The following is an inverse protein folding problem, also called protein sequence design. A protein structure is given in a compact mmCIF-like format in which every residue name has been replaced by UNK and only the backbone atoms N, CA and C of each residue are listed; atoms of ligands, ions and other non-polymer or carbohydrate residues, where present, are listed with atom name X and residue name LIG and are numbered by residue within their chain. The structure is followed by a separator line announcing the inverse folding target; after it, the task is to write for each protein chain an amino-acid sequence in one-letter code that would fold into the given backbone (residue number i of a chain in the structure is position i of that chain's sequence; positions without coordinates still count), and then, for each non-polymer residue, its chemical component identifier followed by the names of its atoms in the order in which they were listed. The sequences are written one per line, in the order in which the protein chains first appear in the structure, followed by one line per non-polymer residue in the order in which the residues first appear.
data_IF_649192142349
#
_entry.id   IF_649192142349
#
_cell.length_a   1.000
_cell.length_b   1.000
_cell.length_c   1.000
_cell.angle_alpha   90.00
_cell.angle_beta   90.00
_cell.angle_gamma   90.00
#
_symmetry.space_group_name_H-M   'P 1'
#
loop_
_entity.id
_entity.type
_entity.pdbx_description
1 polymer ?
#
# COMPACT_ATOMS: atom_id res chain seq x y z
N UNK A 1 -9.39 -19.94 -27.87
CA UNK A 1 -9.05 -19.26 -26.40
C UNK A 1 -9.53 -18.15 -26.29
N UNK A 2 -11.01 -18.31 -25.37
CA UNK A 2 -11.19 -17.05 -25.09
C UNK A 2 -10.44 -16.16 -24.68
N UNK A 3 -9.76 -14.90 -24.44
CA UNK A 3 -9.15 -13.81 -23.99
C UNK A 3 -9.99 -13.45 -22.70
N UNK A 4 -9.47 -13.52 -21.71
CA UNK A 4 -10.54 -13.33 -20.40
C UNK A 4 -9.96 -11.76 -20.39
N UNK A 5 -11.33 -10.95 -21.02
CA UNK A 5 -11.05 -9.84 -20.38
C UNK A 5 -10.83 -9.41 -19.04
N UNK A 6 -10.04 -8.53 -18.94
CA UNK A 6 -9.37 -7.46 -17.93
C UNK A 6 -10.33 -7.76 -16.67
N UNK A 7 -10.98 -8.33 -15.35
CA UNK A 7 -12.28 -7.90 -15.08
C UNK A 7 -11.67 -6.60 -13.94
N UNK A 8 -12.47 -5.79 -14.20
CA UNK A 8 -12.38 -4.19 -13.54
C UNK A 8 -13.06 -4.47 -12.35
N UNK A 9 -12.29 -5.24 -11.17
CA UNK A 9 -13.64 -5.42 -10.05
C UNK A 9 -13.96 -3.88 -9.51
N UNK A 10 -14.85 -3.43 -8.61
CA UNK A 10 -15.31 -2.43 -7.93
C UNK A 10 -14.24 -2.44 -6.62
N UNK A 11 -13.89 -1.14 -6.49
CA UNK A 11 -13.03 -0.63 -6.19
C UNK A 11 -13.26 -0.54 -4.66
N UNK A 12 -14.71 -0.85 -4.42
CA UNK A 12 -14.85 -1.67 -3.11
C UNK A 12 -14.54 -2.82 -2.35
N UNK A 13 -14.38 -3.85 -3.91
CA UNK A 13 -13.63 -5.48 -3.56
C UNK A 13 -12.32 -5.38 -3.48
N UNK A 14 -11.85 -4.36 -4.01
CA UNK A 14 -10.48 -4.27 -3.82
C UNK A 14 -10.02 -3.65 -2.25
N UNK A 15 -10.45 -2.95 -2.13
CA UNK A 15 -10.31 -2.06 -0.23
C UNK A 15 -10.71 -3.36 0.72
N UNK A 16 -11.33 -4.49 0.01
CA UNK A 16 -11.98 -5.79 0.94
C UNK A 16 -10.63 -6.54 0.91
N UNK A 17 -10.43 -7.12 -0.18
CA UNK A 17 -9.07 -7.59 -0.28
C UNK A 17 -7.96 -6.54 0.10
N UNK A 18 -7.91 -5.50 -0.02
CA UNK A 18 -6.41 -4.89 1.06
C UNK A 18 -6.38 -5.08 2.65
N UNK A 19 -8.11 -4.96 2.89
CA UNK A 19 -8.44 -5.67 4.86
C UNK A 19 -8.27 -6.50 4.92
N UNK A 20 -8.21 -7.83 4.32
CA UNK A 20 -7.95 -9.34 4.51
C UNK A 20 -6.45 -9.57 3.98
N UNK A 21 -5.56 -9.27 3.17
CA UNK A 21 -4.24 -8.78 3.43
C UNK A 21 -3.92 -8.19 4.32
N UNK A 22 -3.86 -7.52 5.09
CA UNK A 22 -3.99 -6.44 6.41
C UNK A 22 -4.15 -7.44 7.78
N UNK A 23 -5.32 -7.93 7.34
CA UNK A 23 -5.53 -9.29 8.64
C UNK A 23 -4.36 -10.17 8.43
N UNK A 24 -4.37 -11.02 7.42
CA UNK A 24 -3.39 -11.56 7.68
C UNK A 24 -1.67 -11.88 7.47
N UNK A 25 -1.17 -9.95 7.43
CA UNK A 25 0.30 -9.56 7.94
C UNK A 25 -0.31 -9.62 9.46
N UNK A 26 -0.77 -9.08 10.02
CA UNK A 26 -1.52 -8.82 11.57
C UNK A 26 -1.58 -10.51 12.62
N UNK A 27 -1.74 -11.52 11.70
CA UNK A 27 -1.82 -12.41 11.97
C UNK A 27 -0.26 -13.17 11.40
N UNK A 28 0.70 -12.82 11.02
CA UNK A 28 2.31 -13.30 10.61
C UNK A 28 2.74 -14.57 11.39
N UNK A 29 2.00 -14.94 12.92
CA UNK A 29 2.84 -16.16 13.06
C UNK A 29 3.36 -17.23 12.53
N UNK A 30 4.50 -17.47 12.28
CA UNK A 30 4.85 -18.70 11.99
C UNK A 30 5.87 -18.01 10.81
N UNK A 31 6.10 -16.82 10.45
CA UNK A 31 7.23 -16.10 9.19
C UNK A 31 8.49 -16.68 9.58
N UNK A 32 9.24 -17.43 8.42
CA UNK A 32 10.45 -17.95 8.69
C UNK A 32 11.42 -16.81 8.28
N UNK A 33 13.02 -16.46 8.85
CA UNK A 33 13.69 -15.46 8.45
C UNK A 33 13.81 -15.60 6.98
N UNK A 34 14.06 -16.50 6.26
CA UNK A 34 14.17 -16.79 5.15
C UNK A 34 13.14 -15.96 4.26
N UNK A 35 11.84 -16.13 4.61
CA UNK A 35 10.47 -15.29 4.15
C UNK A 35 10.74 -14.10 4.01
N UNK A 36 11.34 -13.36 5.41
CA UNK A 36 11.36 -12.04 5.55
C UNK A 36 12.06 -10.60 4.49
N UNK A 37 13.21 -11.19 3.73
CA UNK A 37 13.21 -10.34 2.99
C UNK A 37 11.99 -10.72 1.46
N UNK A 38 11.71 -11.12 1.48
CA UNK A 38 10.46 -11.30 0.40
C UNK A 38 8.93 -10.63 0.80
N UNK A 39 8.55 -11.18 1.87
CA UNK A 39 7.47 -10.20 2.69
C UNK A 39 8.02 -8.49 2.69
N UNK A 40 9.28 -8.06 2.87
CA UNK A 40 9.88 -6.93 3.08
C UNK A 40 9.59 -5.95 1.53
N UNK A 41 9.71 -6.91 0.36
CA UNK A 41 9.32 -6.84 -1.10
C UNK A 41 8.33 -6.51 -1.42
N UNK A 42 7.62 -7.44 -1.02
CA UNK A 42 6.27 -7.31 -1.23
C UNK A 42 5.27 -6.37 -0.79
N UNK A 43 5.92 -5.90 0.49
CA UNK A 43 5.24 -4.49 1.02
C UNK A 43 5.50 -3.54 0.70
N UNK A 44 6.88 -3.02 0.73
CA UNK A 44 7.40 -2.11 -0.17
C UNK A 44 6.73 -2.09 -1.61
N UNK A 45 6.52 -3.09 -2.49
CA UNK A 45 5.53 -2.84 -3.58
C UNK A 45 4.42 -2.62 -3.43
N UNK A 46 3.48 -2.94 -2.64
CA UNK A 46 2.42 -2.28 -1.73
C UNK A 46 2.04 -1.17 -1.14
N UNK A 47 2.86 -0.78 -0.53
CA UNK A 47 3.07 0.50 -0.07
C UNK A 47 3.09 1.75 -1.30
N UNK A 48 4.40 1.52 -2.08
CA UNK A 48 4.39 2.37 -3.32
C UNK A 48 3.21 2.37 -4.30
N UNK A 49 2.45 1.30 -4.83
CA UNK A 49 1.02 0.79 -5.32
C UNK A 49 0.03 2.30 -4.52
N UNK A 50 -0.16 1.90 -2.83
CA UNK A 50 -1.04 2.70 -2.13
C UNK A 50 -0.23 4.24 -2.26
N UNK A 51 1.16 4.50 -2.14
CA UNK A 51 1.22 5.91 -1.98
C UNK A 51 0.67 6.24 -3.68
N UNK A 52 0.95 5.88 -4.71
CA UNK A 52 0.13 6.34 -6.08
C UNK A 52 -0.99 6.20 -6.30
N UNK A 53 -1.69 5.33 -5.74
CA UNK A 53 -3.33 5.31 -5.52
C UNK A 53 -4.02 6.45 -5.42
N UNK A 54 -3.61 6.79 -4.06
CA UNK A 54 -3.52 8.01 -2.70
C UNK A 54 -3.37 9.25 -3.31
N UNK A 55 -2.62 9.83 -4.04
CA UNK A 55 -2.31 10.63 -4.91
C UNK A 55 -3.16 11.01 -6.20
N UNK A 56 -3.89 10.00 -7.02
CA UNK A 56 -4.58 9.59 -7.79
C UNK A 56 -5.68 10.08 -7.28
N UNK A 57 -6.23 9.32 -6.19
CA UNK A 57 -7.15 10.29 -5.05
C UNK A 57 -7.32 11.38 -4.79
N UNK A 58 -6.36 11.84 -4.47
CA UNK A 58 -6.61 13.51 -4.20
C UNK A 58 -6.55 14.28 -5.32
N UNK A 59 -6.04 14.34 -6.46
CA UNK A 59 -6.02 14.64 -7.62
C UNK A 59 -7.51 14.73 -8.25
N UNK A 60 -8.24 13.87 -7.87
CA UNK A 60 -9.58 13.44 -8.40
C UNK A 60 -10.82 14.19 -7.60
N UNK A 61 -10.30 14.41 -5.69
CA UNK A 61 -10.84 14.89 -5.26
C UNK A 61 -10.98 16.64 -5.49
N UNK A 62 -9.80 16.74 -5.58
CA UNK A 62 -9.36 18.64 -6.12
C UNK A 62 -9.96 18.97 -7.18
N UNK A 63 -9.69 17.95 -8.16
CA UNK A 63 -10.96 18.35 -9.90
C UNK A 63 -12.34 18.23 -9.15
N UNK A 64 -12.76 17.41 -8.68
CA UNK A 64 -14.25 17.04 -7.77
C UNK A 64 -14.77 18.25 -7.52
N UNK A 65 -14.24 19.75 -7.12
CA UNK A 65 -14.23 20.65 -6.31
C UNK A 65 -15.16 21.62 -7.53
N UNK A 66 -14.86 22.00 -8.73
CA UNK A 66 -15.29 22.59 -9.26
C UNK A 66 -17.15 21.44 -10.00
N UNK A 67 -16.78 20.77 -10.10
CA UNK A 67 -18.00 19.53 -10.50
C UNK A 67 -18.76 18.79 -9.83
N UNK A 68 -18.94 17.17 -9.36
CA UNK A 68 -19.12 16.58 -8.52
C UNK A 68 -19.11 17.16 -6.95
N UNK A 69 -18.58 17.79 -6.46
CA UNK A 69 -18.07 17.81 -4.94
C UNK A 69 -18.47 20.01 -5.26
N UNK A 70 -18.91 20.16 -6.38
CA UNK A 70 -19.24 21.77 -5.91
C UNK A 70 -20.17 22.31 -4.60
N UNK A 71 -21.12 21.45 -4.18
CA UNK A 71 -21.88 21.86 -3.42
C UNK A 71 -21.68 21.56 -1.84
N UNK A 72 -20.00 21.06 -1.88
CA UNK A 72 -19.46 21.31 -0.92
C UNK A 72 -18.62 22.21 -0.23
N UNK A 73 -17.96 22.77 0.91
CA UNK A 73 -17.28 23.82 1.23
C UNK A 73 -16.15 23.49 0.72
N UNK A 74 -15.23 24.62 -0.38
CA UNK A 74 -14.13 24.24 -0.69
C UNK A 74 -12.91 24.05 0.16
N UNK A 75 -13.08 24.20 1.32
CA UNK A 75 -12.27 24.55 2.58
C UNK A 75 -12.05 22.90 2.69
N UNK A 76 -13.08 22.32 2.77
CA UNK A 76 -13.60 20.46 3.42
C UNK A 76 -12.81 19.83 2.08
N UNK A 77 -13.18 20.20 1.11
CA UNK A 77 -12.52 19.66 -0.38
C UNK A 77 -11.05 19.57 -0.46
N UNK A 78 -10.01 21.19 -0.11
CA UNK A 78 -9.26 20.94 -0.08
C UNK A 78 -8.40 20.15 1.16
N UNK A 79 -8.98 20.03 2.57
CA UNK A 79 -8.68 19.51 3.84
C UNK A 79 -8.35 17.82 3.11
N UNK A 80 -9.29 17.57 2.26
CA UNK A 80 -9.12 16.28 1.87
C UNK A 80 -8.62 15.63 1.08
N UNK A 81 -8.25 16.63 0.53
CA UNK A 81 -7.19 16.75 -1.10
C UNK A 81 -5.96 16.38 -0.26
N UNK A 82 -5.66 17.29 0.77
CA UNK A 82 -4.05 17.41 1.11
C UNK A 82 -3.98 16.01 2.43
N UNK A 83 -4.60 15.94 3.10
CA UNK A 83 -4.91 14.49 3.85
C UNK A 83 -4.62 13.47 2.97
N UNK A 84 -5.32 13.40 2.03
CA UNK A 84 -4.55 11.85 1.07
C UNK A 84 -3.54 11.61 -0.10
N UNK A 85 -3.11 13.52 0.13
CA UNK A 85 -1.51 13.38 -0.46
C UNK A 85 -0.91 13.31 1.21
N UNK A 86 -0.70 13.82 2.30
CA UNK A 86 0.21 13.36 2.98
C UNK A 86 0.19 11.96 3.16
N UNK A 87 -0.96 10.91 3.26
CA UNK A 87 -1.04 9.68 3.23
C UNK A 87 -0.27 9.18 2.31
N UNK A 88 -0.70 9.31 1.40
CA UNK A 88 0.53 9.11 -0.19
C UNK A 88 2.17 9.49 -0.18
N UNK A 89 2.41 10.37 0.48
CA UNK A 89 4.02 10.78 1.29
C UNK A 89 4.31 9.67 2.15
N UNK A 90 3.21 9.33 2.94
CA UNK A 90 3.91 8.61 4.05
C UNK A 90 3.83 7.04 3.77
N UNK A 91 3.37 6.70 2.76
CA UNK A 91 3.43 5.62 2.10
C UNK A 91 4.06 5.17 1.61
N UNK A 92 5.18 6.42 0.78
CA UNK A 92 6.00 6.54 -0.07
C UNK A 92 7.58 6.42 0.87
N UNK A 93 7.23 7.16 1.58
CA UNK A 93 8.53 7.50 2.91
C UNK A 93 8.23 5.98 3.42
N UNK A 94 7.57 5.44 3.74
CA UNK A 94 7.59 3.78 4.32
C UNK A 94 8.12 2.95 3.70
N UNK A 95 7.50 3.39 2.50
CA UNK A 95 8.23 1.91 1.30
C UNK A 95 9.89 2.56 0.69
N UNK A 96 10.19 3.63 1.10
CA UNK A 96 11.85 3.74 1.30
C UNK A 96 12.18 3.34 1.92
N UNK A 97 11.94 3.49 3.23
CA UNK A 97 12.75 3.08 4.38
C UNK A 97 12.89 1.20 4.59
N UNK A 98 11.55 0.70 4.20
CA UNK A 98 11.37 -0.81 3.96
C UNK A 98 12.55 -1.17 3.24
N UNK A 99 12.86 -0.38 1.67
CA UNK A 99 13.71 -0.45 0.98
C UNK A 99 14.94 -0.90 1.46
N UNK A 100 15.55 0.27 2.15
CA UNK A 100 16.72 0.48 2.78
C UNK A 100 16.75 -0.46 3.68
N UNK A 101 15.89 -1.11 4.38
CA UNK A 101 16.21 -2.45 5.02
C UNK A 101 16.39 -3.69 4.55
N UNK A 102 16.00 -4.05 3.27
CA UNK A 102 16.56 -5.21 2.62
C UNK A 102 17.98 -5.75 2.57
N UNK A 103 18.70 -5.61 2.74
CA UNK A 103 20.42 -5.79 2.96
C UNK A 103 20.57 -6.16 4.40
N UNK A 104 19.62 -5.76 5.58
CA UNK A 104 19.54 -6.31 6.81
C UNK A 104 19.10 -7.48 7.16
N UNK A 105 17.62 -7.67 6.39
CA UNK A 105 17.45 -8.33 6.40
C UNK A 105 17.67 -9.82 5.88
N UNK A 106 18.35 -9.87 4.63
CA UNK A 106 19.36 -10.89 4.12
C UNK A 106 20.14 -11.30 5.58
N UNK A 107 20.86 -10.37 5.71
CA UNK A 107 22.32 -10.48 6.88
C UNK A 107 21.61 -11.37 7.70
N UNK A 108 20.48 -11.40 8.28
CA UNK A 108 19.46 -11.85 9.58
C UNK A 108 19.49 -13.03 8.55
N UNK A 109 19.06 -13.30 7.96
CA UNK A 109 18.13 -14.68 7.51
C UNK A 109 19.90 -15.34 7.26
N UNK A 110 21.07 -14.98 6.45
CA UNK A 110 22.62 -15.71 6.41
C UNK A 110 22.72 -16.25 7.80
N UNK A 111 22.49 -15.51 8.86
CA UNK A 111 23.61 -15.57 10.25
C UNK A 111 22.31 -16.00 11.04
N UNK A 112 21.10 -16.29 10.64
CA UNK A 112 20.38 -16.93 11.41
C UNK A 112 19.26 -18.21 11.22
N UNK A 113 20.05 -18.64 10.12
CA UNK A 113 19.28 -19.90 9.02
C UNK A 113 17.81 -19.51 8.65
N UNK A 114 17.50 -20.07 7.72
CA UNK A 114 16.04 -19.19 6.65
C UNK A 114 15.01 -20.13 7.62
N UNK A 115 15.46 -21.11 8.20
CA UNK A 115 14.31 -21.53 8.99
C UNK A 115 14.16 -21.61 10.28
N UNK A 116 14.58 -20.45 10.60
CA UNK A 116 14.27 -19.97 12.22
C UNK A 116 13.14 -19.27 12.43
N UNK A 117 12.40 -19.37 13.00
CA UNK A 117 10.76 -18.22 13.73
C UNK A 117 11.08 -17.00 13.87
N UNK A 118 10.33 -16.21 13.85
CA UNK A 118 9.99 -14.96 14.06
C UNK A 118 9.18 -14.59 15.09
#
# INVERSE_FOLDING_TARGET
MPELEPTVLPLTVAASHLRACAAELDGAEGTELGDLAAVIGDLVAGQRLLSSALSKLADRVDAGGEGVLAAAPPSQVQAMTQVLHAASGAFGYSADALCESEPLAKILAESGGPNTRL
#
